data_IF_696225917324
#
_entry.id   IF_696225917324
#
_cell.length_a   1.000
_cell.length_b   1.000
_cell.length_c   1.000
_cell.angle_alpha   90.00
_cell.angle_beta   90.00
_cell.angle_gamma   90.00
#
_symmetry.space_group_name_H-M   'P 1'
#
loop_
_entity.id
_entity.type
_entity.pdbx_description
1 polymer ?
#
# COMPACT_ATOMS: atom_id res chain seq x y z
N UNK A 1 -20.98 6.05 20.71
CA UNK A 1 -20.09 5.89 20.20
C UNK A 1 -18.76 6.58 20.01
N UNK A 2 -17.78 7.21 20.92
CA UNK A 2 -16.88 7.85 20.41
C UNK A 2 -15.19 6.62 20.61
N UNK A 3 -15.26 5.64 20.19
CA UNK A 3 -14.13 4.94 20.19
C UNK A 3 -12.50 5.63 20.40
N UNK A 4 -12.26 6.30 19.91
CA UNK A 4 -10.96 7.20 19.93
C UNK A 4 -10.82 8.15 20.94
N UNK A 5 -9.92 8.41 21.36
CA UNK A 5 -9.45 9.76 22.45
C UNK A 5 -7.83 9.64 21.89
N UNK A 6 -7.21 10.89 21.53
CA UNK A 6 -6.01 11.24 21.82
C UNK A 6 -5.52 11.59 22.94
N UNK A 7 -4.48 11.27 23.98
CA UNK A 7 -4.39 12.04 25.30
C UNK A 7 -2.99 12.62 24.76
N UNK A 8 -2.87 14.18 24.62
CA UNK A 8 -1.67 14.19 24.61
C UNK A 8 -1.24 15.23 25.98
N UNK A 9 -0.08 15.18 26.18
CA UNK A 9 0.15 15.81 27.13
C UNK A 9 0.47 17.41 27.54
N UNK A 10 0.23 17.69 26.01
CA UNK A 10 0.08 19.52 26.06
C UNK A 10 -0.63 20.29 26.71
N UNK A 11 -1.81 19.72 26.79
CA UNK A 11 -2.89 20.48 27.91
C UNK A 11 -3.35 20.52 28.99
N UNK A 12 -2.40 19.99 29.85
CA UNK A 12 -2.65 19.98 31.10
C UNK A 12 -1.69 20.97 32.33
N UNK A 13 -2.05 21.91 33.07
CA UNK A 13 -1.50 22.80 34.07
C UNK A 13 -0.34 21.38 34.92
N UNK A 14 1.19 22.27 35.44
CA UNK A 14 2.03 21.11 35.34
C UNK A 14 1.74 20.48 37.17
N UNK A 15 -0.06 20.66 37.78
CA UNK A 15 -0.16 20.39 39.27
C UNK A 15 -0.92 19.36 39.12
N UNK A 16 -1.46 18.07 38.81
CA UNK A 16 -1.91 17.54 39.92
C UNK A 16 -1.67 15.93 39.49
N UNK A 17 -0.55 15.59 40.16
CA UNK A 17 0.29 14.15 40.41
C UNK A 17 -0.18 13.47 41.15
N UNK A 18 -1.60 14.01 41.70
CA UNK A 18 -2.02 13.20 42.78
C UNK A 18 -3.69 11.79 41.85
N UNK A 19 -3.64 11.81 40.88
CA UNK A 19 -4.75 11.24 39.82
C UNK A 19 -3.91 10.29 38.94
N UNK A 20 -2.86 10.89 38.08
CA UNK A 20 -2.00 10.45 36.70
C UNK A 20 -1.83 9.20 37.31
N UNK A 21 -2.54 8.22 36.27
CA UNK A 21 -1.72 6.82 36.73
C UNK A 21 -0.29 7.01 35.87
N UNK A 22 0.50 5.34 36.55
CA UNK A 22 2.01 5.83 35.94
C UNK A 22 2.13 5.75 34.81
N UNK A 23 1.29 4.96 33.72
CA UNK A 23 1.84 5.32 32.30
C UNK A 23 1.07 6.86 31.67
N UNK A 24 0.46 7.59 32.46
CA UNK A 24 -0.13 9.29 32.43
C UNK A 24 1.71 9.77 32.21
N UNK A 25 2.51 9.60 33.77
CA UNK A 25 3.31 9.89 33.89
C UNK A 25 4.45 9.66 33.04
N UNK A 26 4.35 8.31 32.44
CA UNK A 26 5.51 7.92 31.48
C UNK A 26 5.18 8.63 30.23
N UNK A 27 3.89 8.97 29.79
CA UNK A 27 3.44 9.58 28.62
C UNK A 27 4.12 10.96 28.85
N UNK A 28 4.04 11.76 30.08
CA UNK A 28 4.45 12.77 30.01
C UNK A 28 6.22 13.33 29.64
N UNK A 29 6.61 12.26 30.33
CA UNK A 29 8.54 12.16 30.69
C UNK A 29 8.98 12.28 29.35
N UNK A 30 7.88 11.14 28.63
CA UNK A 30 8.90 10.99 27.01
C UNK A 30 8.16 11.06 26.43
N UNK A 31 7.53 12.11 26.14
CA UNK A 31 7.24 13.01 25.34
C UNK A 31 5.73 11.94 24.06
N UNK A 32 5.69 11.15 24.51
CA UNK A 32 5.11 10.23 23.87
C UNK A 32 3.85 9.84 23.43
N UNK A 33 3.10 10.14 22.25
CA UNK A 33 1.73 9.87 22.07
C UNK A 33 0.74 8.66 21.82
N UNK A 34 0.05 8.36 22.80
CA UNK A 34 -0.79 7.13 22.68
C UNK A 34 -2.00 7.17 22.61
N UNK A 35 -2.35 5.77 21.78
CA UNK A 35 -3.72 5.59 21.27
C UNK A 35 -4.47 5.00 22.27
N UNK A 36 -5.52 5.56 23.00
CA UNK A 36 -6.64 5.03 23.96
C UNK A 36 -7.69 4.13 22.88
N UNK A 37 -8.51 3.25 23.29
CA UNK A 37 -9.08 2.07 22.53
C UNK A 37 -10.11 1.63 23.66
N UNK A 38 -11.82 2.62 23.58
CA UNK A 38 -12.16 1.81 24.66
C UNK A 38 -13.46 0.93 24.27
N UNK A 39 -14.00 -0.10 24.89
CA UNK A 39 -15.23 -0.66 24.36
C UNK A 39 -16.19 -0.90 26.01
N UNK A 40 -17.84 -0.32 25.58
CA UNK A 40 -18.35 -0.87 26.67
C UNK A 40 -18.49 -2.09 27.09
N UNK A 41 -18.45 -3.11 26.05
CA UNK A 41 -18.42 -5.08 25.77
C UNK A 41 -17.08 -5.12 26.19
N UNK A 42 -16.90 -6.67 26.74
CA UNK A 42 -15.33 -7.04 26.83
C UNK A 42 -15.31 -8.00 25.65
N UNK A 43 -13.84 -7.40 24.88
CA UNK A 43 -13.52 -7.97 23.91
C UNK A 43 -12.17 -8.84 24.10
N UNK A 44 -12.01 -9.71 23.29
CA UNK A 44 -10.76 -10.58 23.64
C UNK A 44 -9.34 -9.65 23.42
N UNK A 45 -8.31 -9.82 24.00
CA UNK A 45 -7.10 -8.96 23.88
C UNK A 45 -6.55 -8.96 21.99
N UNK A 46 -6.87 -9.93 21.09
CA UNK A 46 -6.59 -10.28 19.60
C UNK A 46 -7.76 -9.48 19.33
N UNK A 47 -8.86 -8.68 19.68
CA UNK A 47 -9.80 -8.13 18.84
C UNK A 47 -9.26 -6.62 18.70
N UNK A 48 -8.16 -6.14 19.78
CA UNK A 48 -8.04 -4.48 19.47
C UNK A 48 -7.23 -4.32 19.06
N UNK A 49 -6.44 -5.36 17.93
CA UNK A 49 -5.09 -4.78 17.29
C UNK A 49 -5.45 -4.28 16.18
N UNK A 50 -6.68 -4.90 15.30
CA UNK A 50 -7.45 -4.30 14.19
C UNK A 50 -8.42 -3.56 14.16
N UNK A 51 -8.15 -2.04 15.04
CA UNK A 51 -8.79 -1.40 15.60
C UNK A 51 -7.63 -0.03 15.71
N UNK A 52 -6.36 -0.77 16.32
CA UNK A 52 -5.37 -0.27 16.38
C UNK A 52 -5.37 0.42 14.81
N UNK A 53 -4.65 -0.99 13.96
CA UNK A 53 -4.49 -0.94 12.67
C UNK A 53 -5.12 0.00 11.71
N UNK A 54 -6.44 -0.03 12.00
CA UNK A 54 -7.38 0.72 11.20
C UNK A 54 -7.35 2.20 11.53
N UNK A 55 -6.94 2.48 12.58
CA UNK A 55 -6.64 4.29 12.96
C UNK A 55 -5.17 4.60 12.33
N UNK A 56 -4.50 4.03 12.57
CA UNK A 56 -3.02 4.48 12.10
C UNK A 56 -3.40 4.46 10.57
N UNK A 57 -4.28 3.52 9.63
CA UNK A 57 -4.32 3.94 8.35
C UNK A 57 -4.95 5.22 8.17
N UNK A 58 -6.16 5.80 9.21
CA UNK A 58 -6.75 6.53 8.89
C UNK A 58 -6.36 7.82 9.51
N UNK A 59 -5.21 7.58 10.01
CA UNK A 59 -4.19 9.17 10.14
C UNK A 59 -3.22 9.13 9.36
N UNK A 60 -2.55 7.99 8.71
CA UNK A 60 -1.72 8.16 7.78
C UNK A 60 -2.20 9.37 6.58
N UNK A 61 -3.36 8.29 6.41
CA UNK A 61 -4.11 8.79 4.94
C UNK A 61 -4.57 10.06 5.16
N UNK A 62 -5.68 10.50 6.03
CA UNK A 62 -6.26 12.00 6.28
C UNK A 62 -5.06 13.34 7.13
N UNK A 63 -3.96 12.55 7.30
CA UNK A 63 -3.57 13.58 7.78
C UNK A 63 -1.65 14.19 7.63
N UNK A 64 -1.26 12.88 6.56
CA UNK A 64 -0.21 12.24 6.16
C UNK A 64 0.23 12.33 7.57
N UNK A 65 0.09 11.43 8.98
CA UNK A 65 1.05 11.88 9.88
C UNK A 65 1.51 10.73 10.22
N UNK A 66 2.39 10.18 9.96
CA UNK A 66 3.25 8.51 10.05
C UNK A 66 3.19 7.90 12.05
N UNK A 67 2.34 7.56 11.93
CA UNK A 67 2.20 6.30 13.31
C UNK A 67 2.85 5.13 13.30
N UNK A 68 3.97 4.89 13.62
CA UNK A 68 4.56 4.34 13.80
C UNK A 68 4.41 3.36 14.87
N UNK A 69 3.86 2.27 14.74
CA UNK A 69 3.81 0.98 16.23
C UNK A 69 5.10 0.38 17.04
N UNK A 70 5.15 0.86 17.92
CA UNK A 70 6.69 0.56 18.61
C UNK A 70 6.29 -0.67 19.50
N UNK A 71 6.53 -2.27 18.98
CA UNK A 71 6.59 -3.37 19.68
C UNK A 71 6.87 -3.69 20.75
N UNK A 72 8.02 -3.16 21.25
CA UNK A 72 8.69 -3.20 22.63
C UNK A 72 9.21 -2.04 22.74
N UNK A 73 8.72 -1.55 24.92
CA UNK A 73 9.40 -1.15 25.25
C UNK A 73 11.36 -0.29 25.00
N UNK A 74 11.82 -1.40 24.55
CA UNK A 74 13.26 -0.81 24.10
C UNK A 74 13.48 -0.22 22.96
N UNK A 75 12.50 -0.58 21.56
CA UNK A 75 12.63 0.24 20.95
C UNK A 75 11.71 1.94 20.90
N UNK A 76 11.28 1.88 22.04
CA UNK A 76 10.73 3.43 22.25
C UNK A 76 11.96 4.36 22.53
N UNK A 77 13.01 3.71 23.52
CA UNK A 77 14.13 4.37 24.42
C UNK A 77 14.96 4.34 22.98
N UNK A 78 15.09 3.74 21.67
CA UNK A 78 15.80 4.72 20.47
C UNK A 78 14.72 5.59 19.57
N UNK A 79 15.73 6.83 20.40
CA UNK A 79 14.81 8.21 19.70
C UNK A 79 14.91 8.42 18.22
N UNK A 80 14.56 7.81 17.33
CA UNK A 80 14.25 8.18 16.04
C UNK A 80 13.81 10.00 15.93
N UNK A 81 14.16 10.63 15.71
CA UNK A 81 13.68 12.26 15.92
C UNK A 81 12.62 11.76 15.07
N UNK A 82 11.34 11.97 15.60
CA UNK A 82 10.50 12.39 14.14
C UNK A 82 10.08 13.81 14.50
N UNK A 83 10.65 14.49 13.30
CA UNK A 83 10.19 15.99 12.62
C UNK A 83 9.69 16.46 11.49
N UNK A 84 8.52 16.52 12.42
CA UNK A 84 7.66 17.49 10.93
C UNK A 84 6.33 16.71 11.47
N UNK A 85 5.58 17.71 12.17
CA UNK A 85 3.88 17.61 12.37
C UNK A 85 3.74 18.65 11.17
N UNK A 86 3.03 18.31 10.14
CA UNK A 86 1.84 19.09 8.98
C UNK A 86 0.49 19.04 10.24
N UNK A 87 -0.01 20.29 11.12
CA UNK A 87 -1.25 20.43 11.56
C UNK A 87 -2.00 20.77 10.72
N UNK A 88 -2.47 19.66 10.44
CA UNK A 88 -4.16 19.09 9.56
C UNK A 88 -5.02 19.04 10.68
N UNK A 89 -6.18 19.34 10.73
CA UNK A 89 -7.38 19.68 11.79
C UNK A 89 -7.76 18.23 12.42
N UNK A 90 -7.08 17.72 13.49
CA UNK A 90 -7.36 16.56 13.97
C UNK A 90 -8.82 16.51 14.39
N UNK A 91 -9.54 17.68 14.74
CA UNK A 91 -10.98 17.86 14.71
C UNK A 91 -11.70 16.95 14.25
N UNK A 92 -11.14 17.22 12.72
CA UNK A 92 -12.39 16.34 11.43
C UNK A 92 -11.89 14.86 11.34
N UNK A 93 -11.33 14.62 12.10
CA UNK A 93 -10.64 12.99 12.20
C UNK A 93 -12.03 12.13 13.31
N UNK A 94 -12.69 11.42 12.10
CA UNK A 94 -13.37 10.40 12.58
C UNK A 94 -12.84 9.05 13.19
N UNK A 95 -13.17 7.89 13.71
CA UNK A 95 -13.32 6.84 13.83
C UNK A 95 -13.19 5.93 12.79
N UNK A 96 -12.51 5.41 12.25
CA UNK A 96 -11.89 4.16 11.27
C UNK A 96 -13.74 3.22 11.27
N UNK A 97 -14.48 3.07 10.53
CA UNK A 97 -15.26 2.10 10.24
C UNK A 97 -15.10 0.79 9.10
N UNK A 98 -13.38 0.64 9.47
CA UNK A 98 -12.92 -0.25 8.14
C UNK A 98 -12.41 -0.66 9.20
N UNK A 99 -12.21 -2.03 8.99
CA UNK A 99 -11.21 -2.87 9.13
C UNK A 99 -9.91 -3.23 7.85
N UNK A 100 -9.02 -3.39 8.02
CA UNK A 100 -7.77 -3.36 7.23
C UNK A 100 -6.41 -4.53 7.65
N UNK A 101 -6.36 -4.85 6.60
CA UNK A 101 -5.11 -5.84 6.94
C UNK A 101 -3.79 -5.39 7.57
N UNK A 102 -2.84 -5.76 8.68
CA UNK A 102 -2.34 -5.00 9.52
C UNK A 102 -0.46 -4.66 8.36
N UNK A 103 -0.41 -5.86 7.91
CA UNK A 103 0.90 -6.01 6.89
C UNK A 103 0.58 -4.73 5.81
N UNK A 104 -0.42 -4.57 4.86
CA UNK A 104 -0.86 -3.52 4.29
C UNK A 104 -0.41 -1.96 4.70
N UNK A 105 -1.28 -1.85 6.21
CA UNK A 105 -1.30 -0.88 6.96
C UNK A 105 0.17 -0.22 7.49
N UNK A 106 0.80 -1.25 7.79
CA UNK A 106 2.47 -1.38 8.28
C UNK A 106 3.21 -0.86 7.42
N UNK A 107 3.25 -1.08 6.62
CA UNK A 107 3.35 -1.03 4.84
C UNK A 107 3.60 0.39 4.51
N UNK A 108 1.94 1.01 4.37
CA UNK A 108 1.76 2.18 4.01
C UNK A 108 2.44 3.09 5.24
N UNK A 109 2.37 2.81 6.68
CA UNK A 109 2.93 3.80 7.24
C UNK A 109 4.36 4.37 7.10
N UNK A 110 5.36 2.75 7.11
CA UNK A 110 6.57 2.67 6.73
C UNK A 110 6.45 3.92 5.44
N UNK A 111 6.06 3.65 4.27
CA UNK A 111 6.21 4.88 3.13
C UNK A 111 5.61 6.16 3.81
N UNK A 112 4.75 6.39 4.69
CA UNK A 112 4.60 8.23 4.82
C UNK A 112 5.72 8.28 6.03
N UNK A 113 5.93 7.54 6.68
CA UNK A 113 6.82 8.49 7.48
C UNK A 113 8.85 8.17 6.94
N UNK A 114 9.36 8.13 5.99
CA UNK A 114 10.42 7.92 5.16
C UNK A 114 10.68 9.11 4.76
N UNK A 115 11.91 9.99 4.71
CA UNK A 115 12.20 10.74 4.31
C UNK A 115 12.62 10.01 2.52
N UNK A 116 13.41 8.85 2.41
CA UNK A 116 13.66 8.22 1.10
C UNK A 116 12.50 8.16 0.08
N UNK A 117 13.00 8.99 -1.19
CA UNK A 117 11.72 8.36 -2.01
C UNK A 117 11.49 6.90 -2.82
N UNK A 118 12.84 6.34 -2.81
CA UNK A 118 13.33 5.04 -2.97
C UNK A 118 12.70 3.96 -2.25
N UNK A 119 12.26 3.86 -0.37
CA UNK A 119 11.87 3.44 0.46
C UNK A 119 10.62 3.48 0.59
N UNK A 120 10.06 4.83 0.04
CA UNK A 120 8.49 5.25 0.15
C UNK A 120 7.74 4.00 -0.93
N UNK A 121 8.64 4.46 -2.24
CA UNK A 121 8.00 3.86 -3.51
C UNK A 121 7.89 2.33 -3.31
N UNK A 122 8.65 2.42 -2.77
CA UNK A 122 9.23 0.40 -2.56
C UNK A 122 8.04 -0.58 -1.46
N UNK A 123 7.82 0.63 -0.19
CA UNK A 123 6.99 0.55 0.99
C UNK A 123 5.64 0.38 -0.02
N UNK A 124 4.92 1.27 -0.33
CA UNK A 124 3.44 1.68 -1.08
C UNK A 124 3.87 0.44 -2.29
N UNK A 125 4.57 0.31 -2.56
CA UNK A 125 4.49 -0.96 -4.19
C UNK A 125 4.44 -2.42 -3.39
N UNK A 126 4.67 -2.77 -1.88
CA UNK A 126 4.47 -4.16 -1.18
C UNK A 126 3.12 -4.45 -0.75
N UNK A 127 2.22 -2.88 -0.73
CA UNK A 127 1.10 -3.27 -0.54
C UNK A 127 0.31 -3.36 -1.89
N UNK A 128 0.65 -3.82 -3.46
CA UNK A 128 -0.03 -4.54 -4.28
C UNK A 128 0.80 -5.56 -4.44
N UNK A 129 1.64 -5.95 -3.96
CA UNK A 129 2.86 -7.12 -4.32
C UNK A 129 2.38 -8.13 -3.15
N UNK A 130 1.23 -8.11 -1.90
CA UNK A 130 0.94 -8.52 -1.13
C UNK A 130 -0.09 -9.67 -1.70
N UNK A 131 -0.54 -8.82 -3.03
CA UNK A 131 -1.65 -9.42 -3.55
C UNK A 131 -1.60 -10.82 -5.11
N UNK A 132 0.00 -10.50 -5.04
CA UNK A 132 0.26 -11.16 -6.46
C UNK A 132 0.05 -12.73 -6.54
N UNK A 133 0.01 -12.97 -5.13
CA UNK A 133 -0.02 -14.93 -5.33
C UNK A 133 -1.46 -15.00 -5.65
N UNK A 134 -2.69 -14.67 -4.89
CA UNK A 134 -3.75 -14.67 -5.10
C UNK A 134 -4.63 -14.43 -6.89
N UNK A 135 -4.16 -13.07 -7.06
CA UNK A 135 -4.50 -12.30 -8.03
C UNK A 135 -4.38 -13.92 -9.45
N UNK A 136 -2.79 -14.25 -9.55
CA UNK A 136 -2.72 -15.10 -10.23
C UNK A 136 -3.17 -16.48 -10.28
N UNK A 137 -3.25 -16.92 -9.18
CA UNK A 137 -4.27 -18.26 -8.61
C UNK A 137 -5.32 -18.17 -8.83
N UNK A 138 -6.02 -16.91 -9.25
CA UNK A 138 -7.22 -16.36 -9.23
C UNK A 138 -7.90 -16.75 -10.74
N UNK A 139 -6.80 -15.79 -11.07
CA UNK A 139 -7.04 -15.56 -12.75
C UNK A 139 -6.68 -17.33 -13.62
N UNK A 140 -6.06 -18.13 -13.01
CA UNK A 140 -5.51 -19.17 -13.54
C UNK A 140 -6.70 -20.19 -13.09
N UNK A 141 -7.32 -20.29 -12.41
CA UNK A 141 -8.81 -20.94 -11.95
C UNK A 141 -9.55 -20.19 -12.91
N UNK A 142 -9.56 -19.15 -13.53
CA UNK A 142 -10.40 -18.53 -14.08
C UNK A 142 -10.53 -19.16 -15.73
N UNK A 143 -9.56 -19.20 -15.70
CA UNK A 143 -9.00 -19.44 -17.52
C UNK A 143 -9.19 -21.04 -17.18
N UNK A 144 -8.80 -22.03 -16.26
CA UNK A 144 -9.29 -23.65 -16.15
C UNK A 144 -10.68 -23.70 -15.99
N UNK A 145 -11.41 -23.16 -15.48
CA UNK A 145 -13.01 -22.91 -14.89
C UNK A 145 -13.70 -22.66 -16.83
N UNK A 146 -13.00 -21.63 -17.39
CA UNK A 146 -14.05 -21.73 -18.99
C UNK A 146 -13.08 -22.57 -20.09
N UNK A 147 -12.71 -23.16 -19.66
CA UNK A 147 -11.79 -24.38 -20.40
C UNK A 147 -12.92 -25.73 -20.17
N UNK A 148 -12.99 -25.77 -18.68
CA UNK A 148 -13.97 -27.27 -18.55
C UNK A 148 -15.24 -26.93 -19.09
N UNK A 149 -15.82 -25.76 -18.98
CA UNK A 149 -17.15 -25.09 -19.02
C UNK A 149 -17.62 -25.45 -20.19
N UNK A 150 -16.63 -25.36 -20.85
CA UNK A 150 -16.95 -25.22 -22.52
C UNK A 150 -17.57 -26.39 -23.22
N UNK A 151 -18.51 -26.44 -23.99
CA UNK A 151 -19.57 -27.34 -24.65
C UNK A 151 -18.68 -28.58 -25.42
N UNK A 152 -17.66 -27.91 -25.97
CA UNK A 152 -16.58 -28.24 -26.52
C UNK A 152 -15.44 -29.04 -25.82
N UNK A 153 -15.41 -28.80 -24.21
CA UNK A 153 -14.77 -29.60 -23.42
C UNK A 153 -14.83 -31.06 -23.08
N UNK A 154 -14.39 -32.01 -23.32
CA UNK A 154 -14.50 -33.44 -22.98
C UNK A 154 -13.68 -34.02 -21.63
N UNK A 155 -13.49 -34.03 -20.65
CA UNK A 155 -12.79 -35.35 -19.48
C UNK A 155 -12.10 -36.22 -19.79
N UNK A 156 -13.28 -36.82 -21.13
CA UNK A 156 -12.77 -38.18 -21.59
C UNK A 156 -11.79 -38.26 -22.76
N UNK A 157 -11.37 -37.16 -23.56
CA UNK A 157 -10.57 -37.08 -24.51
C UNK A 157 -8.66 -36.84 -23.90
N UNK A 158 -8.26 -37.70 -24.10
CA UNK A 158 -6.62 -37.44 -23.99
C UNK A 158 -6.09 -35.98 -24.50
N UNK A 159 -6.47 -35.62 -25.51
CA UNK A 159 -6.23 -34.43 -26.00
C UNK A 159 -6.02 -33.07 -25.27
N UNK A 160 -7.68 -32.84 -24.66
CA UNK A 160 -8.14 -31.96 -23.88
C UNK A 160 -7.75 -32.26 -22.63
N UNK A 161 -7.34 -33.51 -21.74
CA UNK A 161 -6.13 -33.21 -20.62
C UNK A 161 -4.91 -32.87 -20.97
N UNK A 162 -4.49 -33.07 -22.18
CA UNK A 162 -3.12 -32.53 -22.54
C UNK A 162 -3.06 -31.17 -22.59
N UNK A 163 -4.22 -30.61 -22.96
CA UNK A 163 -4.28 -28.90 -22.86
C UNK A 163 -4.79 -28.46 -21.55
N UNK A 164 -5.21 -28.56 -20.76
CA UNK A 164 -5.68 -28.01 -19.56
C UNK A 164 -4.05 -28.54 -18.74
N UNK A 165 -3.28 -29.34 -18.65
CA UNK A 165 -1.69 -30.15 -17.77
C UNK A 165 -0.74 -29.06 -18.83
N UNK A 166 -0.88 -28.46 -20.27
CA UNK A 166 0.38 -27.84 -20.47
C UNK A 166 -0.26 -26.02 -20.04
N UNK A 167 -1.70 -25.87 -20.35
CA UNK A 167 -2.33 -24.92 -19.06
C UNK A 167 -1.44 -24.09 -18.15
N UNK A 168 -1.67 -25.40 -17.30
CA UNK A 168 -1.11 -25.27 -15.72
C UNK A 168 0.21 -25.80 -15.79
N UNK A 169 1.24 -26.09 -16.68
CA UNK A 169 2.20 -26.09 -16.54
C UNK A 169 2.85 -24.57 -16.95
N UNK A 170 2.08 -24.21 -17.62
CA UNK A 170 3.12 -23.10 -18.24
C UNK A 170 3.07 -21.86 -17.10
N UNK A 171 1.95 -22.03 -16.64
CA UNK A 171 1.15 -20.27 -15.91
C UNK A 171 2.09 -20.85 -14.34
N UNK A 172 1.79 -22.27 -14.06
CA UNK A 172 2.41 -22.93 -12.75
C UNK A 172 3.86 -23.00 -12.64
N UNK A 173 5.23 -22.11 -12.89
CA UNK A 173 6.34 -22.52 -12.62
C UNK A 173 6.74 -22.68 -10.98
N UNK A 174 6.83 -23.73 -10.62
CA UNK A 174 8.03 -23.77 -9.09
C UNK A 174 8.98 -23.92 -8.57
N UNK A 175 9.66 -23.37 -8.03
CA UNK A 175 10.79 -23.62 -7.41
C UNK A 175 10.94 -23.59 -5.81
N UNK A 176 11.42 -24.36 -5.50
CA UNK A 176 11.49 -24.55 -4.21
C UNK A 176 10.54 -24.47 -3.26
N UNK A 177 9.19 -25.03 -3.97
CA UNK A 177 8.24 -25.12 -3.67
C UNK A 177 6.85 -23.33 -3.54
N UNK A 178 7.70 -22.43 -3.85
CA UNK A 178 7.37 -21.19 -4.18
C UNK A 178 6.59 -21.26 -6.39
N UNK A 179 6.05 -20.45 -5.73
CA UNK A 179 5.05 -20.21 -7.36
C UNK A 179 6.45 -19.14 -7.38
N UNK A 180 6.74 -19.32 -9.20
CA UNK A 180 7.49 -18.08 -9.54
C UNK A 180 6.69 -17.21 -10.80
N UNK A 181 6.01 -16.36 -10.14
CA UNK A 181 5.58 -15.26 -10.05
C UNK A 181 5.73 -14.26 -11.32
N UNK A 182 4.73 -14.44 -12.33
CA UNK A 182 5.23 -13.08 -13.23
C UNK A 182 4.78 -11.76 -12.78
N UNK A 183 5.60 -11.02 -12.32
CA UNK A 183 5.10 -9.83 -11.60
C UNK A 183 4.56 -8.99 -12.34
N UNK A 184 4.84 -8.67 -13.74
CA UNK A 184 4.22 -7.67 -14.30
C UNK A 184 3.04 -8.17 -14.40
N UNK A 185 2.54 -9.22 -14.92
CA UNK A 185 1.33 -9.74 -14.81
C UNK A 185 0.45 -10.05 -13.58
N UNK A 186 1.08 -10.42 -12.62
CA UNK A 186 0.54 -10.43 -11.15
C UNK A 186 0.22 -8.66 -10.93
N UNK A 187 1.04 -7.60 -10.93
CA UNK A 187 0.69 -5.89 -11.29
C UNK A 187 -0.66 -5.66 -11.60
N UNK A 188 -0.48 -6.51 -12.99
CA UNK A 188 -1.66 -5.66 -14.15
C UNK A 188 -3.04 -6.43 -13.66
N UNK A 189 -2.78 -7.83 -12.82
CA UNK A 189 -4.25 -7.79 -12.77
C UNK A 189 -4.64 -7.42 -11.08
N UNK A 190 -3.45 -7.05 -10.43
CA UNK A 190 -3.76 -6.39 -9.45
C UNK A 190 -4.31 -5.18 -9.30
N UNK A 191 -3.88 -4.02 -10.42
CA UNK A 191 -4.11 -2.47 -10.85
C UNK A 191 -5.77 -2.97 -11.29
N UNK A 192 -6.43 -4.17 -11.77
CA UNK A 192 -7.24 -4.69 -12.83
C UNK A 192 -8.10 -4.71 -11.66
N UNK A 193 -7.77 -5.57 -10.37
CA UNK A 193 -8.95 -5.64 -9.69
C UNK A 193 -9.02 -4.59 -8.81
N UNK A 194 -8.40 -3.62 -8.05
CA UNK A 194 -7.94 -2.57 -7.25
C UNK A 194 -8.56 -1.12 -7.50
N UNK A 195 -7.87 -0.98 -8.77
CA UNK A 195 -7.92 0.53 -9.56
C UNK A 195 -8.72 0.82 -10.17
N UNK A 196 -9.41 2.25 -10.02
CA UNK A 196 -10.43 3.05 -10.67
C UNK A 196 -9.70 3.84 -11.22
N UNK A 197 -9.71 4.09 -12.42
CA UNK A 197 -8.72 5.00 -13.29
C UNK A 197 -9.79 6.50 -13.28
N UNK A 198 -10.68 6.61 -12.71
CA UNK A 198 -11.55 7.87 -13.07
C UNK A 198 -11.34 8.80 -11.33
N UNK A 199 -11.39 7.92 -10.73
CA UNK A 199 -10.83 8.17 -9.00
C UNK A 199 -9.32 8.64 -9.15
N UNK A 200 -8.35 7.77 -9.62
CA UNK A 200 -7.42 7.86 -9.69
C UNK A 200 -6.91 9.05 -10.12
N UNK A 201 -7.23 9.63 -11.20
CA UNK A 201 -7.08 11.24 -12.34
C UNK A 201 -7.33 11.98 -11.34
N UNK A 202 -9.06 12.03 -10.53
CA UNK A 202 -9.55 12.90 -9.66
C UNK A 202 -8.68 13.45 -8.54
N UNK A 203 -7.81 12.18 -7.77
CA UNK A 203 -7.27 12.57 -6.76
C UNK A 203 -6.05 13.47 -7.16
N UNK A 204 -5.23 12.78 -8.33
CA UNK A 204 -4.13 13.43 -8.79
C UNK A 204 -4.65 14.82 -8.81
N UNK A 205 -5.06 15.15 -10.32
CA UNK A 205 -5.59 16.07 -10.44
C UNK A 205 -6.10 17.12 -9.31
N UNK A 206 -6.37 16.82 -8.10
CA UNK A 206 -6.87 17.19 -6.80
C UNK A 206 -5.60 17.78 -5.85
N UNK A 207 -4.46 16.97 -5.47
CA UNK A 207 -3.31 17.44 -5.26
C UNK A 207 -2.18 17.57 -6.03
N UNK A 208 -2.01 17.82 -7.27
CA UNK A 208 -1.37 18.70 -8.21
C UNK A 208 -1.68 18.61 -9.34
N UNK A 209 -2.48 19.29 -10.18
CA UNK A 209 -3.21 19.48 -11.56
C UNK A 209 -1.61 19.57 -12.71
N UNK A 210 -0.96 19.42 -12.43
CA UNK A 210 0.22 19.36 -13.69
C UNK A 210 0.80 17.62 -13.30
N UNK A 211 0.44 16.61 -12.18
CA UNK A 211 0.55 15.53 -12.31
C UNK A 211 0.26 14.60 -13.79
N UNK A 212 -1.09 14.73 -13.90
CA UNK A 212 -1.81 14.19 -14.68
C UNK A 212 -1.02 14.69 -16.38
N UNK A 213 -0.76 15.44 -16.47
CA UNK A 213 -0.42 16.16 -18.16
C UNK A 213 1.20 15.75 -17.66
N UNK A 214 1.94 15.13 -16.65
CA UNK A 214 3.15 14.76 -16.49
C UNK A 214 3.95 13.32 -17.29
N UNK A 215 2.41 12.57 -16.46
CA UNK A 215 2.30 11.33 -16.90
C UNK A 215 1.99 11.24 -18.81
N UNK A 216 1.20 11.91 -18.96
CA UNK A 216 0.65 11.59 -20.32
C UNK A 216 1.95 12.28 -21.47
N UNK A 217 2.87 13.04 -20.90
CA UNK A 217 4.23 13.25 -21.94
C UNK A 217 5.98 12.60 -21.44
N UNK A 218 5.95 12.59 -19.78
CA UNK A 218 7.30 12.39 -19.33
C UNK A 218 7.25 10.75 -19.02
N UNK A 219 8.56 10.62 -19.98
CA UNK A 219 8.83 9.54 -19.32
C UNK A 219 9.65 9.36 -18.24
N UNK A 220 10.24 8.60 -17.11
CA UNK A 220 11.01 7.91 -16.17
C UNK A 220 12.38 8.13 -16.73
N UNK A 221 12.94 9.33 -16.21
CA UNK A 221 14.13 9.38 -17.09
C UNK A 221 15.35 7.84 -16.23
N UNK A 222 15.47 7.64 -15.62
CA UNK A 222 16.18 6.69 -15.03
C UNK A 222 15.48 5.57 -15.15
N UNK A 223 14.55 4.94 -15.46
CA UNK A 223 13.64 3.50 -15.68
C UNK A 223 13.02 3.25 -16.47
N UNK A 224 12.92 4.31 -17.92
CA UNK A 224 12.24 4.59 -19.46
C UNK A 224 11.02 3.91 -19.34
N UNK A 225 10.19 4.10 -17.93
CA UNK A 225 8.74 3.93 -17.49
C UNK A 225 8.01 4.74 -18.63
N UNK A 226 6.96 3.90 -19.09
CA UNK A 226 6.13 4.38 -19.87
C UNK A 226 5.49 5.41 -19.97
N UNK A 227 5.09 6.69 -21.24
CA UNK A 227 4.19 7.34 -20.89
C UNK A 227 2.58 6.49 -20.93
N UNK A 228 1.78 7.39 -20.44
CA UNK A 228 -0.07 6.80 -19.96
C UNK A 228 -0.66 7.99 -19.78
N UNK A 229 -2.19 7.99 -20.75
CA UNK A 229 -3.24 9.52 -20.57
C UNK A 229 -4.08 8.54 -19.95
N UNK A 230 -4.49 9.31 -18.80
CA UNK A 230 -5.63 9.47 -18.11
C UNK A 230 -6.62 9.30 -18.53
N UNK A 231 -6.92 10.80 -19.04
CA UNK A 231 -8.23 10.93 -20.19
C UNK A 231 -8.42 10.34 -21.64
N UNK A 232 -7.73 9.16 -21.97
CA UNK A 232 -7.79 7.91 -22.94
C UNK A 232 -9.27 7.18 -22.32
N UNK A 233 -9.90 7.05 -23.44
CA UNK A 233 -11.48 5.91 -23.41
C UNK A 233 -10.82 4.96 -23.50
N UNK A 234 -9.80 4.42 -23.61
CA UNK A 234 -9.06 2.57 -23.58
C UNK A 234 -8.90 2.48 -22.48
N UNK A 235 -9.16 2.52 -21.31
CA UNK A 235 -8.93 1.96 -20.06
C UNK A 235 -8.23 1.13 -19.46
N UNK A 236 -8.08 -0.22 -20.73
CA UNK A 236 -7.21 -1.63 -20.81
C UNK A 236 -5.83 -1.20 -21.18
N UNK A 237 -5.58 -0.29 -22.03
CA UNK A 237 -4.30 -0.21 -23.10
C UNK A 237 -3.82 1.30 -21.83
N UNK A 238 -4.36 1.88 -20.70
CA UNK A 238 -4.22 2.78 -19.97
C UNK A 238 -3.47 2.06 -19.08
N UNK A 239 -4.56 0.94 -18.54
CA UNK A 239 -4.01 0.08 -17.12
C UNK A 239 -2.47 -0.89 -17.58
N UNK A 240 -2.39 -1.16 -18.64
CA UNK A 240 -1.01 -1.91 -19.35
C UNK A 240 -0.26 -1.14 -19.46
N UNK A 241 -0.15 0.47 -19.74
CA UNK A 241 1.03 1.52 -19.85
C UNK A 241 1.68 2.03 -18.23
N UNK A 242 0.27 2.19 -17.54
CA UNK A 242 0.88 2.17 -15.83
C UNK A 242 1.56 0.88 -15.48
N UNK A 243 1.37 -0.21 -15.50
CA UNK A 243 1.68 -1.31 -15.40
C UNK A 243 3.17 -1.78 -15.48
N UNK A 244 3.01 -0.92 -16.82
CA UNK A 244 4.68 -1.29 -17.51
C UNK A 244 5.40 -0.05 -16.88
N UNK A 245 4.83 0.83 -16.66
CA UNK A 245 5.92 1.96 -15.89
C UNK A 245 5.73 1.76 -14.49
N UNK A 246 5.23 1.21 -13.43
CA UNK A 246 5.23 1.18 -12.36
C UNK A 246 6.43 -0.35 -12.61
N UNK A 247 6.04 -1.35 -12.69
CA UNK A 247 6.99 -2.40 -12.95
C UNK A 247 8.79 -1.95 -13.22
N UNK A 248 8.65 -1.45 -14.67
CA UNK A 248 10.19 -0.49 -14.42
C UNK A 248 10.61 0.11 -13.80
N UNK A 249 10.18 1.15 -13.20
CA UNK A 249 10.26 2.06 -11.53
C UNK A 249 11.00 0.73 -10.93
N UNK A 250 10.28 -0.33 -10.32
CA UNK A 250 10.41 -0.91 -9.55
C UNK A 250 11.70 -1.70 -10.08
N UNK A 251 11.86 -1.95 -11.02
CA UNK A 251 13.08 -3.03 -11.31
C UNK A 251 14.09 -2.01 -11.18
N UNK A 252 14.20 -1.04 -11.46
CA UNK A 252 15.20 0.24 -11.65
C UNK A 252 15.96 0.52 -10.31
N UNK A 253 14.92 0.44 -9.62
CA UNK A 253 15.27 0.98 -8.15
C UNK A 253 16.00 -0.68 -7.62
N UNK A 254 15.14 -1.43 -7.69
CA UNK A 254 15.71 -2.94 -7.06
C UNK A 254 16.99 -3.53 -7.68
N UNK A 255 16.97 -3.86 -9.10
CA UNK A 255 17.81 -4.02 -9.87
C UNK A 255 19.12 -3.51 -10.13
N UNK A 256 20.26 -3.78 -9.62
CA UNK A 256 21.28 -2.64 -10.25
C UNK A 256 22.38 -3.33 -10.51
N UNK A 257 21.83 -3.79 -11.71
CA UNK A 257 23.20 -4.66 -12.74
C UNK A 257 24.28 -3.86 -13.21
N UNK A 258 25.57 -3.92 -13.57
CA UNK A 258 26.34 -3.73 -14.01
C UNK A 258 26.45 -3.79 -15.61
N UNK A 259 26.33 -2.04 -15.93
CA UNK A 259 25.89 -1.95 -17.24
C UNK A 259 24.76 -2.04 -18.22
N UNK A 260 23.30 -1.97 -16.81
CA UNK A 260 22.19 -1.72 -17.40
C UNK A 260 22.54 -0.07 -17.45
N UNK A 261 21.82 0.54 -18.36
CA UNK A 261 21.44 2.08 -18.76
C UNK A 261 20.20 2.54 -17.80
N UNK A 262 19.58 1.31 -17.85
CA UNK A 262 18.11 2.01 -16.52
C UNK A 262 18.20 1.83 -15.40
N UNK A 263 18.67 2.35 -14.28
CA UNK A 263 19.38 2.64 -13.06
C UNK A 263 19.38 3.16 -12.13
N UNK A 264 18.43 3.30 -11.22
CA UNK A 264 17.87 4.71 -10.03
C UNK A 264 19.27 4.85 -9.20
N UNK A 265 19.87 6.37 -9.13
CA UNK A 265 21.00 6.73 -8.80
C UNK A 265 20.36 7.52 -7.28
N UNK A 266 20.86 7.09 -6.22
CA UNK A 266 20.06 8.26 -4.87
C UNK A 266 20.73 9.49 -4.86
N UNK A 267 19.71 10.45 -4.64
CA UNK A 267 20.23 11.61 -4.97
C UNK A 267 20.31 12.76 -5.84
N UNK A 268 20.47 11.66 -7.07
CA UNK A 268 20.67 12.26 -8.48
C UNK A 268 18.89 12.37 -8.99
N UNK A 269 18.71 10.93 -8.94
CA UNK A 269 17.24 10.47 -9.55
C UNK A 269 16.18 10.57 -8.74
N UNK A 270 16.34 11.27 -7.23
CA UNK A 270 15.35 11.91 -6.51
C UNK A 270 14.05 12.46 -7.08
N UNK A 271 14.26 13.29 -7.46
CA UNK A 271 13.23 14.22 -8.39
C UNK A 271 12.76 13.55 -9.59
N UNK A 272 13.03 12.52 -10.36
CA UNK A 272 12.73 11.86 -11.14
C UNK A 272 11.67 10.67 -10.68
N UNK A 273 11.75 10.33 -9.64
CA UNK A 273 11.23 9.64 -8.23
C UNK A 273 9.63 9.97 -7.94
N UNK A 274 10.28 11.02 -7.51
CA UNK A 274 8.98 11.70 -6.61
C UNK A 274 7.51 12.22 -7.57
N UNK A 275 7.03 12.07 -8.51
CA UNK A 275 6.24 11.95 -9.36
C UNK A 275 5.79 10.19 -9.25
N UNK A 276 6.31 9.54 -9.06
CA UNK A 276 6.25 8.04 -9.01
C UNK A 276 5.83 7.69 -7.41
N UNK A 277 6.44 8.33 -6.77
CA UNK A 277 6.32 7.76 -5.37
C UNK A 277 4.78 8.72 -4.99
N UNK A 278 4.07 9.93 -5.39
CA UNK A 278 3.04 10.24 -5.50
C UNK A 278 1.84 9.02 -6.25
N UNK A 279 2.35 8.72 -7.07
CA UNK A 279 1.34 8.04 -8.23
C UNK A 279 1.09 6.58 -7.25
N UNK A 280 2.54 5.37 -6.68
CA UNK A 280 2.40 4.65 -6.27
C UNK A 280 1.83 4.64 -5.04
N UNK A 281 1.63 5.68 -4.25
CA UNK A 281 0.62 6.33 -2.88
C UNK A 281 -0.73 5.95 -3.43
N UNK A 282 -1.32 6.54 -3.92
CA UNK A 282 -2.74 6.70 -4.62
C UNK A 282 -3.42 5.21 -4.60
N UNK A 283 -2.41 4.73 -5.68
CA UNK A 283 -2.52 3.42 -5.94
C UNK A 283 -3.17 2.23 -4.91
N UNK A 284 -1.51 2.69 -3.62
CA UNK A 284 -1.48 1.74 -2.35
C UNK A 284 -3.14 2.00 -1.67
N UNK A 285 -3.45 3.51 -1.55
CA UNK A 285 -4.46 3.82 -1.23
C UNK A 285 -5.71 3.20 -1.58
N UNK A 286 -5.97 3.07 -2.65
CA UNK A 286 -7.52 2.32 -3.33
C UNK A 286 -7.15 1.07 -3.06
N UNK A 287 -6.31 0.39 -3.32
CA UNK A 287 -5.66 -1.38 -2.57
C UNK A 287 -6.30 -1.38 -1.42
N UNK A 288 -5.87 -0.58 -0.64
CA UNK A 288 -6.38 -0.58 1.22
C UNK A 288 -8.07 -0.41 1.48
N UNK A 289 -8.36 0.40 0.73
CA UNK A 289 -9.22 0.87 0.98
C UNK A 289 -10.91 -0.38 0.22
N UNK A 290 -10.14 -0.49 -0.77
CA UNK A 290 -11.56 -1.52 -1.67
C UNK A 290 -10.89 -3.14 -0.76
N UNK A 291 -9.72 -3.68 -0.55
CA UNK A 291 -9.53 -4.55 0.30
C UNK A 291 -10.11 -4.80 1.66
N UNK A 292 -10.80 -3.35 2.18
CA UNK A 292 -11.18 -3.12 3.77
C UNK A 292 -12.31 -3.93 4.19
N UNK A 293 -12.55 -3.96 5.17
CA UNK A 293 -13.83 -5.16 5.24
C UNK A 293 -15.00 -4.35 6.49
N UNK A 294 -15.60 -3.62 6.01
CA UNK A 294 -16.45 -3.06 6.94
C UNK A 294 -16.73 -3.82 8.79
N UNK A 295 -16.46 -2.94 9.93
CA UNK A 295 -16.47 -3.02 10.97
C UNK A 295 -17.77 -3.42 11.58
#
# INVERSE_FOLDING_TARGET
MRPFRFVSAAARPLFDLAESTVLEMFVDTLRITTLEICSERQLSASSWQPLADAFYFHVGYNLDYPVIPQPTLKEMLRSTKIQNVRRTNAAELDAPHRRYIPDLVHNYQLAVSTDSPMLAFLSFYHVAEHWFDEVIQNDIAAKLQSVISSPDFSYKRMKDLRKLIRMVSREIQTRNDELVINEMTALHLTLKLYLDLIDLRAVLDSFDDTLVEHYSHSDVSFSKGDVFDLGSNNHEAVLLALTKRIYKTRNALVHRKNGDRSRFVPFKDDKALEPEVILMRFIAEQIIIKSGTVA
#
